data_IF_291949101100
#
_entry.id   IF_291949101100
#
_cell.length_a   1.000
_cell.length_b   1.000
_cell.length_c   1.000
_cell.angle_alpha   90.00
_cell.angle_beta   90.00
_cell.angle_gamma   90.00
#
_symmetry.space_group_name_H-M   'P 1'
#
loop_
_entity.id
_entity.type
_entity.pdbx_description
1 polymer ?
#
# COMPACT_ATOMS: atom_id res chain seq x y z
N UNK A 1 6.26 0.28 31.79
CA UNK A 1 5.45 0.44 30.57
C UNK A 1 5.49 2.00 30.03
N UNK A 2 5.93 2.36 28.93
CA UNK A 2 6.19 4.29 28.17
C UNK A 2 4.99 4.12 28.18
N UNK A 3 4.77 5.50 28.76
CA UNK A 3 3.21 5.86 28.18
C UNK A 3 2.21 6.84 27.07
N UNK A 4 3.84 7.03 26.40
CA UNK A 4 3.74 7.95 25.47
C UNK A 4 5.09 7.63 24.60
N UNK A 5 4.79 7.18 22.97
CA UNK A 5 5.75 7.05 21.87
C UNK A 5 6.31 8.27 21.41
N UNK A 6 7.88 8.31 21.65
CA UNK A 6 8.66 9.51 20.45
C UNK A 6 8.80 9.35 19.11
N UNK A 7 8.02 9.65 18.43
CA UNK A 7 7.96 9.53 16.50
C UNK A 7 9.68 10.24 16.28
N UNK A 8 10.12 9.35 15.54
CA UNK A 8 11.38 10.68 14.19
C UNK A 8 10.29 10.66 12.90
N UNK A 9 10.31 11.44 12.27
CA UNK A 9 9.76 11.26 10.50
C UNK A 9 11.80 11.79 9.97
N UNK A 10 11.91 10.50 9.04
CA UNK A 10 12.41 10.87 8.24
C UNK A 10 11.97 10.95 6.87
N UNK A 11 11.95 12.02 6.34
CA UNK A 11 10.78 12.55 4.78
C UNK A 11 10.11 12.92 5.32
N UNK A 12 9.83 14.71 5.04
CA UNK A 12 8.93 15.34 5.08
C UNK A 12 8.24 15.86 4.07
N UNK A 13 7.95 14.73 3.27
CA UNK A 13 7.30 15.29 1.87
C UNK A 13 5.57 15.31 2.21
N UNK A 14 4.74 14.87 1.47
CA UNK A 14 3.10 14.48 1.44
C UNK A 14 3.32 13.43 2.44
N UNK A 15 3.23 12.30 2.14
CA UNK A 15 2.99 11.20 3.04
C UNK A 15 3.76 11.23 4.90
N UNK A 16 4.96 12.03 4.73
CA UNK A 16 5.86 12.88 6.14
C UNK A 16 4.99 13.20 6.60
N UNK A 17 3.99 14.34 6.44
CA UNK A 17 3.05 15.18 6.62
C UNK A 17 2.13 14.29 7.27
N UNK A 18 1.36 13.43 6.50
CA UNK A 18 0.64 12.88 7.16
C UNK A 18 0.43 12.01 8.15
N UNK A 19 1.45 11.05 8.15
CA UNK A 19 1.75 10.81 9.42
C UNK A 19 1.89 11.37 10.59
N UNK A 20 2.76 12.99 10.36
CA UNK A 20 2.61 13.43 11.65
C UNK A 20 1.26 13.85 12.17
N UNK A 21 0.12 14.01 11.33
CA UNK A 21 -1.43 14.96 11.60
C UNK A 21 -2.13 13.29 11.97
N UNK A 22 -1.61 12.04 11.64
CA UNK A 22 -1.88 10.83 12.16
C UNK A 22 -1.52 10.54 13.73
N UNK A 23 -0.17 11.22 14.20
CA UNK A 23 0.52 10.99 15.85
C UNK A 23 -0.06 11.95 16.19
N UNK A 24 -0.46 12.83 15.71
CA UNK A 24 -0.89 14.09 16.54
C UNK A 24 -2.54 13.69 17.24
N UNK A 25 -3.25 13.12 16.32
CA UNK A 25 -4.98 13.06 16.84
C UNK A 25 -4.80 11.60 17.72
N UNK A 26 -3.85 10.23 17.23
CA UNK A 26 -3.73 9.24 17.55
C UNK A 26 -4.35 9.20 19.26
N UNK A 27 -3.21 10.38 19.97
CA UNK A 27 -2.72 9.99 21.29
C UNK A 27 -1.38 8.73 21.73
N UNK A 28 -0.83 9.16 22.44
CA UNK A 28 -0.36 8.66 23.30
C UNK A 28 1.22 8.59 22.53
N UNK A 29 1.48 9.21 21.70
CA UNK A 29 2.47 9.87 20.89
C UNK A 29 2.62 10.86 20.55
N UNK A 30 4.18 11.41 20.07
CA UNK A 30 4.60 12.80 19.84
C UNK A 30 5.40 12.66 19.03
N UNK A 31 6.12 13.50 17.92
CA UNK A 31 6.46 13.76 17.15
C UNK A 31 7.80 14.76 17.85
N UNK A 32 8.84 14.09 18.16
CA UNK A 32 9.94 14.29 18.98
C UNK A 32 11.05 15.07 17.67
N UNK A 33 11.31 14.56 16.39
CA UNK A 33 12.23 14.29 15.47
C UNK A 33 11.45 14.84 14.47
N UNK A 34 12.46 15.37 13.42
CA UNK A 34 11.96 15.48 11.90
C UNK A 34 13.58 15.69 11.23
N UNK A 35 13.87 14.96 10.57
CA UNK A 35 14.66 14.64 9.11
C UNK A 35 14.60 14.94 7.53
N UNK A 36 14.71 16.22 7.35
CA UNK A 36 14.52 16.24 5.58
C UNK A 36 15.04 17.08 5.35
N UNK A 37 16.26 17.18 3.63
CA UNK A 37 17.11 18.17 3.42
C UNK A 37 15.81 19.09 2.38
N UNK A 38 14.76 19.26 2.32
CA UNK A 38 13.96 20.49 1.58
C UNK A 38 13.50 21.15 2.45
N UNK A 39 14.33 22.25 2.65
CA UNK A 39 13.92 23.13 3.51
C UNK A 39 12.10 23.73 3.58
N UNK A 40 11.73 24.15 2.66
CA UNK A 40 10.03 24.66 2.78
C UNK A 40 9.63 23.03 3.33
N UNK A 41 10.04 21.84 2.82
CA UNK A 41 8.55 20.50 3.70
C UNK A 41 9.01 20.66 5.30
N UNK A 42 10.45 20.99 5.34
CA UNK A 42 11.09 20.77 6.67
C UNK A 42 10.14 22.08 8.00
N UNK A 43 10.13 22.84 7.10
CA UNK A 43 9.34 24.00 7.88
C UNK A 43 7.73 23.77 7.70
N UNK A 44 7.15 23.35 6.86
CA UNK A 44 6.03 22.57 6.77
C UNK A 44 5.59 21.70 7.81
N UNK A 45 5.99 20.63 7.70
CA UNK A 45 6.36 19.84 9.19
C UNK A 45 6.40 20.35 10.09
N UNK A 46 7.37 21.24 10.83
CA UNK A 46 7.78 22.09 12.15
C UNK A 46 7.02 22.69 12.10
N UNK A 47 5.89 23.08 11.34
CA UNK A 47 4.62 23.86 11.68
C UNK A 47 3.68 23.04 12.49
N UNK A 48 3.81 22.18 11.90
CA UNK A 48 2.61 21.11 12.21
C UNK A 48 2.78 19.90 13.79
N UNK A 49 4.75 20.29 13.90
CA UNK A 49 4.79 19.53 15.25
C UNK A 49 5.88 20.59 15.37
N UNK A 50 5.55 21.41 16.31
CA UNK A 50 6.74 22.70 17.09
C UNK A 50 7.24 22.34 18.02
N UNK A 51 7.47 21.18 18.69
CA UNK A 51 7.96 20.77 19.72
C UNK A 51 9.45 19.57 19.28
N UNK A 52 8.86 19.41 17.62
CA UNK A 52 10.31 18.60 17.34
C UNK A 52 11.47 19.38 17.09
N UNK A 53 12.36 18.48 16.65
CA UNK A 53 13.59 18.88 17.00
C UNK A 53 14.43 18.35 15.45
N UNK A 54 14.72 19.62 14.52
CA UNK A 54 15.28 19.10 13.17
C UNK A 54 16.54 19.03 13.15
N UNK A 55 16.58 17.63 12.30
CA UNK A 55 18.50 17.29 11.85
C UNK A 55 18.74 17.54 10.56
N UNK A 56 19.55 17.68 10.29
CA UNK A 56 20.36 17.96 9.27
C UNK A 56 19.77 16.61 7.98
N UNK A 57 20.56 15.43 8.88
CA UNK A 57 19.95 14.02 8.14
C UNK A 57 19.68 13.10 9.34
N UNK A 58 19.54 12.33 8.63
CA UNK A 58 18.41 10.83 9.23
C UNK A 58 19.62 9.97 10.07
N UNK A 59 20.82 9.98 10.24
CA UNK A 59 21.57 9.40 11.10
C UNK A 59 21.50 10.18 12.46
N UNK A 60 21.86 11.76 12.07
CA UNK A 60 22.40 12.40 13.66
C UNK A 60 20.43 12.31 14.10
N UNK A 61 19.28 12.05 13.67
CA UNK A 61 18.19 11.98 14.31
C UNK A 61 18.19 10.46 14.72
N UNK A 62 18.39 9.87 14.13
CA UNK A 62 19.11 8.28 14.46
C UNK A 62 19.43 8.07 16.27
N UNK A 63 20.60 8.78 16.14
CA UNK A 63 21.40 8.61 16.91
C UNK A 63 21.71 9.57 18.42
N UNK A 64 20.37 10.44 18.35
CA UNK A 64 19.39 11.52 19.17
C UNK A 64 19.30 11.41 20.50
N UNK A 65 18.55 9.95 20.69
CA UNK A 65 18.34 9.14 21.59
C UNK A 65 16.79 9.93 22.06
N UNK A 66 16.47 10.62 20.82
CA UNK A 66 14.95 11.26 21.32
C UNK A 66 13.97 10.75 20.73
N UNK A 67 14.09 9.40 20.37
CA UNK A 67 12.68 8.89 19.54
C UNK A 67 12.67 7.33 19.81
N UNK A 68 12.07 6.68 19.79
CA UNK A 68 11.23 5.33 19.97
C UNK A 68 10.79 4.76 18.90
N UNK A 69 10.08 5.33 18.32
CA UNK A 69 9.88 4.93 16.83
C UNK A 69 10.11 5.41 15.53
N UNK A 70 10.41 4.90 14.36
CA UNK A 70 11.14 6.21 13.24
C UNK A 70 9.79 5.67 12.02
N UNK A 71 9.77 6.91 11.45
CA UNK A 71 8.99 6.69 9.95
C UNK A 71 9.53 7.12 9.23
N UNK A 72 10.12 6.35 7.74
CA UNK A 72 10.88 6.49 6.82
C UNK A 72 9.97 6.36 5.59
N UNK A 73 9.54 7.81 5.39
CA UNK A 73 8.91 8.46 3.93
C UNK A 73 9.84 9.13 2.88
N UNK A 74 10.67 8.99 2.80
CA UNK A 74 11.81 8.86 1.67
C UNK A 74 10.59 9.14 0.37
N UNK A 75 11.67 9.70 -0.89
CA UNK A 75 11.94 9.34 -2.12
C UNK A 75 12.09 7.50 -2.35
N UNK A 76 11.52 6.79 -2.85
CA UNK A 76 11.06 5.44 -2.87
C UNK A 76 12.67 4.58 -2.98
N UNK A 77 13.59 5.37 -3.99
CA UNK A 77 14.61 4.72 -4.46
C UNK A 77 16.41 4.86 -3.79
N UNK A 78 15.58 5.76 -2.65
CA UNK A 78 16.43 6.05 -1.40
C UNK A 78 15.99 5.09 0.30
N UNK A 79 14.94 4.52 -0.19
CA UNK A 79 14.31 3.86 1.34
C UNK A 79 15.14 2.85 1.93
N UNK A 80 16.01 2.32 0.62
CA UNK A 80 17.04 0.64 1.60
C UNK A 80 18.44 1.53 1.73
N UNK A 81 19.01 2.99 1.59
CA UNK A 81 20.03 3.74 2.24
C UNK A 81 19.74 4.21 3.30
N UNK A 82 18.27 4.51 3.57
CA UNK A 82 17.90 5.11 4.85
C UNK A 82 17.61 3.74 5.73
N UNK A 83 16.46 2.67 5.63
CA UNK A 83 16.94 1.66 6.39
C UNK A 83 18.17 0.61 6.96
N UNK A 84 18.78 1.32 5.83
CA UNK A 84 19.91 0.36 6.30
C UNK A 84 20.47 0.72 7.69
N UNK A 85 20.42 2.44 7.65
CA UNK A 85 20.95 2.80 9.22
C UNK A 85 20.16 2.78 10.38
N UNK A 86 18.64 2.96 10.02
CA UNK A 86 17.74 2.70 10.56
C UNK A 86 17.44 1.57 11.23
N UNK A 87 17.60 0.24 10.55
CA UNK A 87 17.52 -1.29 11.41
C UNK A 87 18.69 -1.73 11.67
N UNK A 88 19.58 -0.93 11.82
CA UNK A 88 21.12 -0.77 13.12
C UNK A 88 20.49 -0.61 14.24
N UNK A 89 19.36 0.19 14.16
CA UNK A 89 19.39 0.89 15.42
C UNK A 89 18.03 -0.07 16.53
N UNK A 90 18.03 0.55 17.98
CA UNK A 90 17.03 -0.06 18.73
C UNK A 90 15.18 0.77 18.42
N UNK A 91 15.23 0.93 17.58
CA UNK A 91 13.76 1.94 17.78
C UNK A 91 13.17 1.25 17.05
N UNK A 92 11.59 1.28 16.53
CA UNK A 92 10.59 0.91 15.87
C UNK A 92 10.61 1.53 15.09
N UNK A 93 10.76 0.60 13.40
CA UNK A 93 10.69 1.42 12.38
C UNK A 93 9.40 1.01 11.37
N UNK A 94 8.71 2.05 11.28
CA UNK A 94 7.81 2.08 10.04
C UNK A 94 8.72 2.64 8.47
N UNK A 95 7.98 1.56 7.83
CA UNK A 95 8.97 2.26 6.23
C UNK A 95 7.60 2.51 5.40
N UNK A 96 7.65 3.42 4.50
CA UNK A 96 6.16 4.10 3.40
C UNK A 96 6.58 2.65 2.18
N UNK A 97 5.48 2.57 1.87
CA UNK A 97 5.78 1.85 0.15
C UNK A 97 6.02 2.36 -0.81
N UNK A 98 6.78 2.12 -1.95
CA UNK A 98 7.50 0.39 -1.92
C UNK A 98 8.69 0.67 -0.99
N UNK A 99 8.36 -0.99 -0.53
CA UNK A 99 9.47 -1.25 0.10
C UNK A 99 11.27 -0.89 -0.15
N UNK A 100 11.78 -1.13 -1.75
CA UNK A 100 12.46 -0.39 -2.14
C UNK A 100 12.08 -0.24 -3.92
N UNK A 101 12.71 -0.46 -4.48
CA UNK A 101 12.73 0.04 -6.03
C UNK A 101 13.35 -1.60 -7.40
N UNK A 102 14.60 -2.35 -6.75
CA UNK A 102 15.26 -3.06 -7.05
C UNK A 102 15.28 -4.66 -6.05
N UNK A 103 15.82 -5.34 -6.66
CA UNK A 103 15.69 -6.60 -5.80
C UNK A 103 16.73 -7.16 -5.16
N UNK A 104 17.81 -6.37 -5.43
CA UNK A 104 18.77 -6.33 -4.84
C UNK A 104 18.73 -5.67 -3.06
N UNK A 105 17.87 -4.25 -3.81
CA UNK A 105 17.87 -3.33 -2.39
C UNK A 105 16.77 -4.13 -1.43
N UNK A 106 15.72 -4.83 -2.10
CA UNK A 106 14.93 -5.75 -1.34
C UNK A 106 15.78 -7.15 -0.63
N UNK A 107 16.32 -8.02 -0.56
CA UNK A 107 17.50 -8.70 -0.47
C UNK A 107 18.58 -8.22 0.88
N UNK A 108 18.92 -6.97 0.35
CA UNK A 108 19.82 -6.20 1.57
C UNK A 108 18.68 -5.86 2.90
N UNK A 109 17.35 -5.37 2.92
CA UNK A 109 16.53 -4.57 3.87
C UNK A 109 16.45 -6.05 4.76
N UNK A 110 15.65 -7.50 3.72
CA UNK A 110 15.63 -8.35 4.33
C UNK A 110 16.90 -8.73 5.28
N UNK A 111 17.93 -9.34 4.87
CA UNK A 111 19.21 -9.20 5.24
C UNK A 111 19.66 -8.66 7.08
N UNK A 112 19.36 -7.08 6.55
CA UNK A 112 19.49 -6.42 7.74
C UNK A 112 18.65 -6.73 8.36
N UNK A 113 17.03 -6.72 8.31
CA UNK A 113 15.93 -7.01 9.48
C UNK A 113 16.14 -8.24 10.33
N UNK A 114 16.69 -9.63 9.30
CA UNK A 114 16.82 -10.85 10.27
C UNK A 114 17.87 -10.53 11.30
N UNK A 115 18.81 -9.63 11.63
CA UNK A 115 19.59 -9.52 12.58
C UNK A 115 19.14 -8.45 13.54
N UNK A 116 17.89 -8.32 13.75
CA UNK A 116 17.07 -7.14 14.92
C UNK A 116 16.42 -7.75 15.43
N UNK A 117 15.78 -7.25 16.76
CA UNK A 117 14.88 -7.24 17.58
C UNK A 117 13.47 -6.19 17.43
N UNK A 118 14.51 -5.36 17.04
CA UNK A 118 12.94 -4.27 17.54
C UNK A 118 11.74 -4.42 16.05
N UNK A 119 10.45 -4.05 16.54
CA UNK A 119 9.19 -4.36 15.03
C UNK A 119 10.23 -3.42 14.26
N UNK A 120 9.53 -3.97 12.91
CA UNK A 120 9.44 -3.58 11.70
C UNK A 120 8.29 -3.34 10.93
N UNK A 121 7.79 -2.29 10.63
CA UNK A 121 6.29 -2.28 10.14
C UNK A 121 6.26 -2.01 8.85
N UNK A 122 6.11 -2.33 7.74
CA UNK A 122 5.63 -2.01 6.39
C UNK A 122 4.27 -1.45 6.13
N UNK A 123 4.53 0.02 5.44
CA UNK A 123 3.37 0.94 4.87
C UNK A 123 2.31 0.24 4.05
N UNK A 124 2.01 -0.91 4.21
CA UNK A 124 0.39 -0.99 2.95
C UNK A 124 -0.61 -1.02 3.92
N UNK A 125 -1.33 0.62 4.28
CA UNK A 125 -2.23 0.94 4.83
C UNK A 125 -3.71 0.62 3.86
N UNK A 126 -3.65 -0.03 2.77
CA UNK A 126 -4.94 -0.22 1.69
C UNK A 126 -5.80 -0.82 2.38
N UNK A 127 -5.23 -2.34 3.42
CA UNK A 127 -5.83 -3.43 3.73
C UNK A 127 -7.11 -2.55 4.80
N UNK A 128 -6.18 -2.12 5.40
CA UNK A 128 -7.06 -0.90 6.54
C UNK A 128 -8.19 -0.13 6.36
N UNK A 129 -8.58 0.31 4.65
CA UNK A 129 -9.16 0.78 4.39
C UNK A 129 -11.11 0.50 4.46
N UNK A 130 -11.58 1.00 5.29
CA UNK A 130 -12.75 0.14 5.97
C UNK A 130 -13.46 -0.73 5.34
N UNK A 131 -14.16 -0.58 4.18
CA UNK A 131 -14.72 -1.59 3.15
C UNK A 131 -13.96 -2.51 2.64
N UNK A 132 -12.65 -2.29 2.44
CA UNK A 132 -11.93 -3.51 1.92
C UNK A 132 -11.22 -4.47 3.57
N UNK A 133 -11.39 -3.70 4.40
CA UNK A 133 -11.06 -4.71 5.47
C UNK A 133 -12.41 -5.51 5.47
N UNK A 134 -13.21 -5.05 5.70
CA UNK A 134 -14.55 -5.81 5.77
C UNK A 134 -14.60 -6.60 4.90
N UNK A 135 -14.49 -6.23 3.54
CA UNK A 135 -14.51 -7.36 2.13
C UNK A 135 -13.69 -8.81 2.21
N UNK A 136 -11.91 -8.06 3.46
CA UNK A 136 -11.23 -8.95 3.56
C UNK A 136 -11.62 -10.30 4.72
N UNK A 137 -12.34 -9.61 5.53
CA UNK A 137 -12.63 -10.34 6.88
C UNK A 137 -13.73 -11.28 6.67
N UNK A 138 -14.66 -11.08 5.58
CA UNK A 138 -15.83 -11.70 5.45
C UNK A 138 -15.02 -13.10 4.42
N UNK A 139 -14.15 -12.21 3.47
CA UNK A 139 -13.81 -13.37 2.41
C UNK A 139 -13.10 -14.76 3.18
N UNK A 140 -12.12 -14.64 4.59
CA UNK A 140 -11.64 -14.83 5.82
C UNK A 140 -12.64 -15.64 6.63
N UNK A 141 -13.68 -15.47 6.91
CA UNK A 141 -14.40 -16.09 7.76
C UNK A 141 -15.22 -17.20 6.50
N UNK A 142 -15.08 -17.61 5.25
CA UNK A 142 -15.15 -18.36 4.31
C UNK A 142 -16.60 -17.58 3.70
N UNK A 143 -16.93 -16.62 3.48
CA UNK A 143 -18.31 -16.27 3.00
C UNK A 143 -18.79 -16.53 1.59
N UNK A 144 -17.34 -16.51 0.96
CA UNK A 144 -17.09 -16.73 -0.73
C UNK A 144 -16.93 -18.13 -0.68
N UNK A 145 -16.57 -18.54 -0.10
CA UNK A 145 -16.26 -20.17 0.03
C UNK A 145 -14.37 -20.47 -0.52
N UNK A 146 -14.33 -21.15 -0.96
CA UNK A 146 -12.89 -21.45 -1.66
C UNK A 146 -12.73 -20.00 -2.70
N UNK A 147 -11.57 -19.21 -2.54
CA UNK A 147 -11.23 -18.09 -3.60
C UNK A 147 -10.90 -18.53 -4.74
N UNK A 148 -11.23 -17.97 -6.49
CA UNK A 148 -11.21 -18.53 -7.43
C UNK A 148 -10.60 -17.48 -8.41
N UNK A 149 -11.10 -15.97 -7.95
CA UNK A 149 -10.84 -14.90 -8.68
C UNK A 149 -10.69 -13.75 -7.45
N UNK A 150 -10.31 -12.63 -7.72
CA UNK A 150 -9.76 -11.62 -7.62
C UNK A 150 -9.96 -10.63 -8.18
N UNK A 151 -10.44 -9.59 -8.12
CA UNK A 151 -10.05 -8.52 -9.34
C UNK A 151 -10.40 -7.22 -8.58
N UNK A 152 -8.95 -5.55 -9.16
CA UNK A 152 -9.29 -5.36 -8.85
C UNK A 152 -8.98 -3.97 -9.75
N UNK A 153 -10.06 -2.95 -9.38
CA UNK A 153 -10.09 -1.64 -10.80
C UNK A 153 -9.64 -0.74 -9.88
N UNK A 154 -8.86 -0.05 -9.90
CA UNK A 154 -8.52 1.64 -10.21
C UNK A 154 -8.26 2.20 -11.35
N UNK A 155 -9.58 3.94 -11.43
CA UNK A 155 -9.94 4.70 -12.26
C UNK A 155 -9.73 5.70 -11.59
N UNK A 156 -8.25 6.10 -12.00
CA UNK A 156 -8.17 8.06 -10.88
C UNK A 156 -7.80 8.75 -12.04
N UNK A 157 -7.19 9.95 -11.22
CA UNK A 157 -6.34 10.40 -11.67
C UNK A 157 -5.28 11.07 -11.78
N UNK A 158 -4.37 11.45 -12.37
CA UNK A 158 -3.03 11.09 -12.75
C UNK A 158 -2.21 11.39 -11.26
N UNK A 159 -0.74 10.67 -11.07
CA UNK A 159 0.19 10.87 -9.96
C UNK A 159 0.25 12.89 -10.18
N UNK A 160 0.23 13.12 -8.67
CA UNK A 160 0.61 14.47 -7.76
C UNK A 160 1.88 14.82 -8.26
N UNK A 161 2.52 15.78 -8.55
CA UNK A 161 3.95 16.53 -8.39
C UNK A 161 4.21 16.36 -7.25
N UNK A 162 5.37 15.67 -7.22
CA UNK A 162 6.55 15.54 -5.71
C UNK A 162 8.00 16.46 -6.17
N UNK A 163 8.01 17.14 -4.77
CA UNK A 163 9.42 17.43 -4.56
C UNK A 163 10.30 17.38 -5.97
N UNK A 164 10.86 17.85 -6.77
CA UNK A 164 12.16 17.91 -7.83
C UNK A 164 11.41 16.77 -8.69
N UNK A 165 10.11 16.43 -8.75
CA UNK A 165 9.31 15.94 -9.96
C UNK A 165 9.99 14.16 -9.80
N UNK A 166 10.88 14.18 -8.46
CA UNK A 166 11.11 12.33 -8.98
C UNK A 166 10.45 11.33 -9.27
N UNK A 167 9.13 11.45 -8.59
CA UNK A 167 7.82 10.70 -9.42
C UNK A 167 7.29 10.38 -10.35
N UNK A 168 8.47 11.21 -11.65
CA UNK A 168 8.06 11.06 -13.11
C UNK A 168 8.77 9.76 -13.74
N UNK A 169 9.89 8.98 -12.75
CA UNK A 169 10.92 8.47 -13.20
C UNK A 169 10.85 7.30 -12.77
N UNK A 170 10.42 5.95 -13.47
CA UNK A 170 10.88 4.66 -13.34
C UNK A 170 11.88 3.86 -12.74
N UNK A 171 13.17 4.91 -13.16
CA UNK A 171 14.08 4.71 -12.08
C UNK A 171 14.16 4.82 -10.67
N UNK A 172 13.25 5.93 -10.29
CA UNK A 172 13.31 6.23 -8.81
C UNK A 172 11.73 5.90 -8.28
N UNK A 173 11.02 5.25 -8.82
CA UNK A 173 9.59 4.77 -8.56
C UNK A 173 9.91 3.29 -8.34
N UNK A 174 10.39 2.64 -8.99
CA UNK A 174 10.35 1.17 -9.37
C UNK A 174 9.53 1.06 -10.77
N UNK A 175 8.87 2.22 -11.36
CA UNK A 175 7.65 2.10 -12.00
C UNK A 175 6.28 1.88 -11.38
N UNK A 176 5.29 2.84 -12.28
CA UNK A 176 3.71 2.29 -12.02
C UNK A 176 3.39 0.99 -11.09
N UNK A 177 3.82 -0.02 -11.75
CA UNK A 177 3.14 -1.21 -11.17
C UNK A 177 3.91 -1.77 -9.59
N UNK A 178 5.04 -1.06 -9.48
CA UNK A 178 5.86 -0.89 -7.86
C UNK A 178 5.08 0.23 -7.39
N UNK A 179 5.73 1.48 -7.74
CA UNK A 179 4.56 2.97 -6.77
C UNK A 179 3.32 2.60 -6.49
N UNK A 180 2.53 2.51 -7.15
CA UNK A 180 1.07 2.41 -7.31
C UNK A 180 0.33 1.09 -6.79
N UNK A 181 0.93 0.16 -7.31
CA UNK A 181 0.30 -1.45 -7.18
C UNK A 181 0.72 -2.19 -6.34
N UNK A 182 1.51 -1.69 -5.64
CA UNK A 182 1.76 -2.59 -4.81
C UNK A 182 1.14 -3.01 -3.87
N UNK A 183 0.33 -2.06 -3.60
CA UNK A 183 -1.16 -2.05 -2.31
C UNK A 183 -1.83 -3.14 -2.37
N UNK A 184 -2.65 -3.21 -4.33
CA UNK A 184 -3.17 -3.63 -4.81
C UNK A 184 -3.09 -5.45 -4.83
N UNK A 185 -1.48 -5.52 -5.22
CA UNK A 185 -0.76 -6.85 -4.84
C UNK A 185 -0.69 -8.08 -4.02
N UNK A 186 -0.42 -6.83 -2.41
CA UNK A 186 -0.67 -7.36 -1.18
C UNK A 186 -2.16 -7.40 -0.81
N UNK A 187 -3.16 -6.96 -1.75
CA UNK A 187 -4.70 -7.12 -1.38
C UNK A 187 -4.88 -8.73 -1.86
N UNK A 188 -4.50 -8.77 -3.24
CA UNK A 188 -4.82 -10.23 -3.97
C UNK A 188 -4.22 -11.10 -3.18
N UNK A 189 -2.89 -10.70 -2.44
CA UNK A 189 -2.11 -12.28 -2.13
C UNK A 189 -2.90 -12.07 -0.80
N UNK A 190 -3.58 -11.49 0.00
CA UNK A 190 -4.00 -11.20 1.52
C UNK A 190 -5.33 -12.16 1.03
N UNK A 191 -5.64 -12.05 0.37
CA UNK A 191 -7.36 -12.42 0.02
C UNK A 191 -7.20 -14.51 -0.69
N UNK A 192 -6.51 -14.46 -1.30
CA UNK A 192 -5.75 -15.70 -2.01
C UNK A 192 -5.34 -16.35 -0.76
N UNK A 193 -4.53 -15.60 -0.17
CA UNK A 193 -4.15 -16.39 1.35
C UNK A 193 -2.38 -17.16 1.03
N UNK A 194 -2.06 -17.27 -0.65
CA UNK A 194 -0.62 -17.36 -1.23
C UNK A 194 0.36 -16.29 -2.06
N UNK A 195 1.15 -16.47 -2.70
CA UNK A 195 2.40 -15.22 -3.46
C UNK A 195 2.24 -16.07 -4.57
N UNK A 196 1.61 -15.10 -6.22
CA UNK A 196 1.21 -15.46 -7.15
C UNK A 196 2.82 -16.07 -7.64
N UNK A 197 3.01 -17.21 -8.97
CA UNK A 197 3.66 -17.82 -9.26
C UNK A 197 4.39 -17.36 -10.48
N UNK A 198 2.92 -16.59 -11.06
CA UNK A 198 3.65 -16.15 -12.85
C UNK A 198 2.79 -14.87 -12.77
N UNK A 199 3.25 -13.98 -13.37
CA UNK A 199 2.58 -12.70 -14.08
C UNK A 199 2.70 -12.58 -15.52
N UNK A 200 1.30 -11.98 -15.51
CA UNK A 200 1.27 -11.09 -17.54
C UNK A 200 0.72 -10.30 -17.47
N UNK A 201 1.30 -9.02 -18.08
CA UNK A 201 0.75 -7.96 -18.12
C UNK A 201 0.64 -7.24 -19.54
N UNK A 202 0.15 -5.81 -19.85
CA UNK A 202 0.04 -5.45 -20.79
C UNK A 202 -0.44 -3.92 -20.24
N UNK A 203 0.83 -2.85 -20.95
CA UNK A 203 0.47 -1.49 -20.53
C UNK A 203 1.10 -0.47 -21.11
N UNK A 204 0.66 0.57 -20.47
CA UNK A 204 1.62 1.78 -21.53
C UNK A 204 1.64 3.22 -20.61
N UNK A 205 2.21 3.85 -21.44
CA UNK A 205 1.84 5.88 -21.32
C UNK A 205 1.09 6.10 -22.54
N UNK A 206 0.11 6.28 -22.15
CA UNK A 206 -1.33 6.55 -23.16
C UNK A 206 -1.48 8.46 -23.38
N UNK A 207 -1.79 8.90 -21.81
CA UNK A 207 -2.18 10.01 -22.26
C UNK A 207 -1.70 11.22 -21.05
N UNK A 208 -1.05 10.98 -19.99
CA UNK A 208 -0.77 11.90 -19.04
C UNK A 208 1.22 11.97 -19.13
N UNK A 209 1.83 13.18 -18.93
CA UNK A 209 2.68 13.33 -18.45
C UNK A 209 3.77 13.17 -20.04
N UNK A 210 2.48 13.03 -21.56
CA UNK A 210 3.65 12.89 -22.66
C UNK A 210 4.11 13.82 -22.59
N UNK A 211 4.09 15.30 -22.74
CA UNK A 211 5.29 16.05 -23.06
C UNK A 211 5.64 16.88 -22.18
N UNK A 212 6.11 15.97 -20.73
CA UNK A 212 6.50 16.48 -19.61
C UNK A 212 8.04 15.92 -19.57
N UNK A 213 9.06 17.22 -19.49
CA UNK A 213 10.50 16.45 -19.52
C UNK A 213 11.28 17.52 -18.48
N UNK A 214 12.13 16.85 -17.83
CA UNK A 214 12.76 17.68 -16.73
C UNK A 214 14.47 17.01 -17.24
N UNK A 215 15.24 18.53 -16.86
CA UNK A 215 16.76 18.10 -17.43
C UNK A 215 16.90 17.65 -18.54
N UNK A 216 15.54 17.28 -19.74
CA UNK A 216 16.51 17.01 -20.98
C UNK A 216 15.41 15.34 -20.99
N UNK A 217 15.10 14.76 -19.40
CA UNK A 217 14.92 13.29 -19.60
C UNK A 217 13.22 13.64 -19.60
N UNK A 218 12.63 12.54 -20.64
CA UNK A 218 11.17 12.23 -20.50
C UNK A 218 10.63 11.71 -19.58
N UNK A 219 9.67 11.51 -18.76
CA UNK A 219 8.69 11.47 -17.96
C UNK A 219 8.18 9.92 -18.65
N UNK A 220 8.56 8.95 -17.56
CA UNK A 220 8.44 7.46 -18.38
C UNK A 220 7.16 6.58 -17.26
N UNK A 221 6.66 7.15 -16.61
CA UNK A 221 5.58 6.12 -15.76
C UNK A 221 4.47 6.06 -16.84
N UNK A 222 3.82 4.99 -16.32
CA UNK A 222 2.93 4.03 -16.95
C UNK A 222 1.49 4.67 -16.75
N UNK A 223 0.90 5.01 -17.44
CA UNK A 223 -0.83 5.91 -16.44
C UNK A 223 -2.60 4.59 -16.45
N UNK A 224 -1.87 3.56 -17.35
CA UNK A 224 -2.80 2.09 -17.65
C UNK A 224 -2.14 0.92 -17.85
N UNK A 225 -2.30 -0.41 -17.19
CA UNK A 225 -2.34 -1.32 -17.49
C UNK A 225 -3.18 -2.69 -17.24
N UNK A 226 -3.52 -3.82 -17.57
CA UNK A 226 -4.08 -5.00 -17.22
C UNK A 226 -2.63 -5.56 -16.77
N UNK A 227 -3.07 -6.60 -15.55
CA UNK A 227 -2.07 -7.67 -14.78
C UNK A 227 -2.89 -8.92 -14.67
N UNK A 228 -2.49 -9.63 -14.82
CA UNK A 228 -2.69 -10.97 -14.62
C UNK A 228 -2.02 -11.76 -13.58
N UNK A 229 -2.62 -12.13 -12.24
CA UNK A 229 -1.07 -13.12 -11.60
C UNK A 229 -2.18 -14.64 -11.18
N UNK A 230 -1.47 -15.57 -11.40
CA UNK A 230 -1.54 -16.93 -11.09
C UNK A 230 -1.33 -17.68 -10.15
N UNK A 231 -1.61 -17.92 -8.94
CA UNK A 231 -1.21 -18.47 -7.71
C UNK A 231 -1.26 -20.08 -7.74
N UNK A 232 -0.45 -20.75 -7.46
CA UNK A 232 -0.25 -22.37 -7.17
C UNK A 232 -1.45 -23.04 -6.94
N UNK A 233 -2.61 -22.56 -6.04
CA UNK A 233 -4.00 -23.17 -6.00
C UNK A 233 -4.55 -22.81 -7.01
N UNK A 234 -4.53 -22.51 -7.75
CA UNK A 234 -5.20 -22.31 -8.98
C UNK A 234 -6.31 -20.96 -9.30
N UNK A 235 -6.13 -20.21 -8.17
CA UNK A 235 -6.93 -18.90 -8.01
C UNK A 235 -6.13 -18.23 -8.80
N UNK A 236 -6.56 -16.93 -9.49
CA UNK A 236 -6.28 -16.33 -10.65
C UNK A 236 -6.55 -14.84 -9.59
N UNK A 237 -5.77 -13.16 -9.76
CA UNK A 237 -6.18 -12.01 -9.75
C UNK A 237 -5.85 -11.45 -11.23
N UNK A 238 -6.88 -9.99 -11.03
CA UNK A 238 -6.10 -9.22 -11.89
C UNK A 238 -6.31 -7.68 -11.68
N UNK A 239 -5.80 -7.13 -12.05
CA UNK A 239 -5.62 -5.14 -11.92
C UNK A 239 -5.82 -5.13 -13.05
N UNK A 240 -6.93 -3.93 -13.12
CA UNK A 240 -7.46 -2.95 -13.99
C UNK A 240 -7.00 -1.58 -13.95
N UNK A 241 -6.01 -0.98 -14.33
CA UNK A 241 -5.39 0.11 -13.86
C UNK A 241 -5.75 1.26 -14.76
N UNK A 242 -6.34 2.51 -14.93
CA UNK A 242 -6.42 3.65 -15.74
C UNK A 242 -6.10 5.05 -14.68
N UNK A 243 -5.13 5.76 -14.78
CA UNK A 243 -4.96 7.02 -14.56
C UNK A 243 -5.37 8.04 -14.96
N UNK A 244 -6.22 8.11 -15.83
CA UNK A 244 -6.64 9.35 -16.67
C UNK A 244 -8.32 8.94 -16.71
N UNK A 245 -8.91 8.11 -15.45
CA UNK A 245 -10.12 8.08 -15.32
C UNK A 245 -11.22 8.73 -14.01
N UNK A 246 -10.70 9.65 -13.55
CA UNK A 246 -11.03 10.44 -12.58
C UNK A 246 -12.33 10.77 -12.84
N UNK A 247 -13.24 10.52 -13.87
CA UNK A 247 -14.82 10.74 -13.66
C UNK A 247 -15.31 9.70 -13.54
N UNK A 248 -14.29 8.34 -12.70
CA UNK A 248 -15.20 7.17 -12.21
C UNK A 248 -16.04 7.33 -10.91
N UNK A 249 -17.30 7.01 -10.57
CA UNK A 249 -17.91 7.59 -9.61
C UNK A 249 -17.04 6.28 -8.35
N UNK A 250 -16.76 4.85 -8.58
CA UNK A 250 -16.09 4.69 -7.21
C UNK A 250 -14.69 4.53 -8.14
N UNK A 251 -13.44 4.75 -7.44
CA UNK A 251 -12.47 4.99 -8.32
C UNK A 251 -11.88 3.71 -8.18
N UNK A 252 -11.74 2.42 -7.12
CA UNK A 252 -11.17 1.97 -6.56
C UNK A 252 -12.36 0.67 -6.20
N UNK A 253 -12.60 -0.35 -6.74
CA UNK A 253 -13.29 -1.30 -6.43
C UNK A 253 -12.72 -3.29 -6.41
N UNK A 254 -12.61 -3.36 -5.39
CA UNK A 254 -12.36 -5.29 -5.01
C UNK A 254 -13.28 -5.70 -5.36
N UNK A 255 -13.12 -6.95 -5.83
CA UNK A 255 -14.27 -8.05 -6.21
C UNK A 255 -13.44 -9.42 -5.73
N UNK A 256 -14.48 -10.17 -5.03
CA UNK A 256 -13.74 -11.21 -4.61
C UNK A 256 -14.67 -12.05 -5.18
N UNK A 257 -14.60 -14.11 -5.84
CA UNK A 257 -15.17 -14.59 -5.75
C UNK A 257 -14.87 -15.96 -5.63
N UNK A 258 -15.64 -16.63 -5.15
CA UNK A 258 -15.40 -17.82 -4.49
C UNK A 258 -16.49 -18.88 -5.58
N UNK A 259 -16.05 -20.33 -4.57
CA UNK A 259 -17.55 -21.15 -5.08
C UNK A 259 -18.43 -20.88 -4.82
N UNK A 260 -19.14 -20.61 -3.50
CA UNK A 260 -19.76 -20.57 -2.57
C UNK A 260 -20.80 -18.82 -2.82
N UNK A 261 -20.12 -17.89 -3.08
CA UNK A 261 -20.41 -16.50 -2.63
C UNK A 261 -18.96 -15.52 -3.64
N UNK A 262 -19.63 -14.21 -3.58
CA UNK A 262 -18.85 -13.30 -3.90
C UNK A 262 -18.63 -11.93 -3.05
N UNK A 263 -17.75 -11.26 -2.87
CA UNK A 263 -18.09 -9.83 -1.68
C UNK A 263 -17.19 -9.36 -2.94
N UNK A 264 -17.78 -7.68 -2.76
CA UNK A 264 -17.26 -6.69 -3.91
C UNK A 264 -17.11 -5.24 -2.21
N UNK A 265 -16.32 -4.87 -2.56
CA UNK A 265 -16.33 -3.36 -2.28
C UNK A 265 -15.76 -1.98 -2.54
N UNK A 266 -16.38 -1.00 -3.00
CA UNK A 266 -16.59 0.31 -3.31
C UNK A 266 -16.39 1.58 -2.55
N UNK A 267 -15.02 1.91 -3.28
CA UNK A 267 -14.35 3.84 -3.02
C UNK A 267 -14.53 4.73 -4.06
N UNK A 268 -14.83 5.72 -3.51
CA UNK A 268 -15.41 6.43 -2.09
C UNK A 268 -16.79 5.93 -1.54
N UNK A 269 -17.53 5.10 -2.07
CA UNK A 269 -18.90 5.07 -1.51
C UNK A 269 -18.57 4.43 -0.32
N UNK A 270 -17.52 3.91 0.06
CA UNK A 270 -17.60 2.71 1.29
C UNK A 270 -18.67 2.24 1.70
N UNK A 271 -18.99 1.20 0.37
CA UNK A 271 -19.88 0.00 -0.06
C UNK A 271 -19.43 -1.13 -0.11
N UNK A 272 -20.04 -2.04 0.79
CA UNK A 272 -19.77 -3.55 0.74
C UNK A 272 -20.73 -4.39 0.02
N UNK A 273 -20.36 -5.12 -0.88
CA UNK A 273 -21.83 -6.34 -1.47
C UNK A 273 -21.58 -7.73 -1.25
N UNK A 274 -22.21 -8.38 -0.57
CA UNK A 274 -21.83 -9.77 -0.44
C UNK A 274 -23.48 -10.47 -1.17
N UNK A 275 -22.97 -11.20 -1.65
CA UNK A 275 -24.09 -12.72 -2.43
C UNK A 275 -23.53 -13.74 -2.46
N UNK A 276 -24.65 -14.93 -1.92
CA UNK A 276 -24.41 -16.60 -1.95
C UNK A 276 -24.36 -17.09 -3.15
N UNK A 277 -24.12 -17.69 -4.20
CA UNK A 277 -24.59 -18.43 -4.66
C UNK A 277 -26.05 -19.45 -4.57
N UNK A 278 -26.19 -19.93 -3.47
CA UNK A 278 -27.18 -20.81 -2.77
C UNK A 278 -28.61 -19.64 -2.81
N UNK A 279 -28.49 -18.50 -2.34
CA UNK A 279 -29.23 -18.01 -2.61
C UNK A 279 -29.81 -17.48 -3.73
N UNK A 280 -29.05 -17.09 -4.46
CA UNK A 280 -29.42 -16.66 -6.07
C UNK A 280 -29.71 -17.78 -6.91
N UNK A 281 -29.40 -18.88 -6.50
CA UNK A 281 -29.27 -19.84 -7.11
C UNK A 281 -31.25 -20.54 -6.67
N UNK A 282 -31.52 -20.42 -5.50
CA UNK A 282 -32.67 -20.68 -5.23
C UNK A 282 -33.80 -19.33 -5.54
N UNK A 283 -33.43 -18.46 -5.87
CA UNK A 283 -34.30 -17.06 -6.30
C UNK A 283 -34.50 -16.82 -7.65
N UNK A 284 -33.43 -17.26 -8.29
CA UNK A 284 -33.68 -17.24 -10.34
C UNK A 284 -33.62 -17.99 -10.62
N UNK A 285 -34.26 -19.86 -10.44
CA UNK A 285 -34.78 -20.13 -10.90
C UNK A 285 -34.92 -20.32 -12.00
N UNK A 286 -34.17 -21.19 -12.56
CA UNK A 286 -34.39 -20.49 -14.82
C UNK A 286 -35.60 -19.67 -15.62
N UNK A 287 -36.55 -19.32 -14.39
CA UNK A 287 -37.41 -18.16 -15.00
C UNK A 287 -36.87 -16.51 -15.45
N UNK A 288 -36.75 -16.79 -16.43
CA UNK A 288 -36.70 -15.03 -16.83
C UNK A 288 -37.54 -13.88 -16.39
N UNK A 289 -36.67 -13.33 -15.58
CA UNK A 289 -37.39 -12.59 -15.23
C UNK A 289 -36.82 -12.18 -12.92
N UNK A 290 -35.90 -12.99 -12.67
CA UNK A 290 -35.48 -12.64 -11.54
C UNK A 290 -34.39 -11.50 -11.38
N UNK A 291 -34.72 -10.94 -10.35
CA UNK A 291 -34.90 -9.61 -10.50
C UNK A 291 -32.72 -9.64 -10.05
N UNK A 292 -32.39 -8.51 -10.95
CA UNK A 292 -30.86 -8.40 -10.47
C UNK A 292 -30.95 -7.75 -8.87
N UNK A 293 -30.06 -8.72 -8.63
CA UNK A 293 -29.63 -8.10 -6.84
C UNK A 293 -30.46 -8.80 -5.78
N UNK A 294 -31.52 -9.48 -6.10
CA UNK A 294 -31.95 -10.22 -5.41
C UNK A 294 -31.56 -11.72 -4.19
N UNK A 295 -31.36 -11.46 -3.37
CA UNK A 295 -30.24 -12.13 -2.74
C UNK A 295 -28.83 -11.26 -2.35
N UNK A 296 -28.32 -10.56 -2.43
CA UNK A 296 -27.20 -9.32 -2.67
C UNK A 296 -27.30 -8.76 -1.25
N UNK A 297 -26.81 -8.74 0.02
CA UNK A 297 -26.98 -7.87 0.86
C UNK A 297 -26.10 -6.76 0.71
N UNK A 298 -26.31 -5.43 1.00
CA UNK A 298 -25.37 -4.16 0.57
C UNK A 298 -24.93 -3.31 2.04
N UNK A 299 -24.02 -3.40 2.80
CA UNK A 299 -23.48 -2.26 3.79
C UNK A 299 -22.95 -1.22 3.57
N UNK A 300 -23.16 -0.19 4.03
CA UNK A 300 -21.82 0.70 4.42
C UNK A 300 -21.47 1.03 5.95
N UNK A 301 -19.86 0.57 4.84
CA UNK A 301 -19.08 0.58 6.03
C UNK A 301 -17.80 1.66 6.65
N UNK A 302 -18.39 2.17 8.39
CA UNK A 302 -17.78 3.21 8.29
C UNK A 302 -16.97 2.96 9.86
N UNK A 303 -15.81 3.09 10.02
CA UNK A 303 -15.44 3.36 10.94
C UNK A 303 -15.34 4.80 12.00
N UNK A 304 -15.86 4.96 12.61
CA UNK A 304 -16.39 5.83 14.09
C UNK A 304 -15.41 6.15 14.57
N UNK A 305 -14.42 5.23 14.96
CA UNK A 305 -13.40 5.78 15.65
C UNK A 305 -11.75 6.50 14.80
N UNK A 306 -11.93 6.52 13.78
CA UNK A 306 -10.91 7.30 12.75
C UNK A 306 -11.08 8.51 13.25
N UNK A 307 -10.31 9.20 13.10
CA UNK A 307 -10.10 10.50 14.16
C UNK A 307 -9.12 11.68 12.84
N UNK A 308 -8.88 11.21 11.68
CA UNK A 308 -8.39 11.57 10.59
C UNK A 308 -8.38 10.68 9.17
N UNK A 309 -8.98 11.26 8.44
CA UNK A 309 -9.21 10.39 7.12
C UNK A 309 -8.59 10.28 6.48
N UNK A 310 -7.89 11.31 6.18
CA UNK A 310 -6.49 11.48 5.28
C UNK A 310 -6.98 11.16 3.67
N UNK A 311 -5.61 11.06 2.78
CA UNK A 311 -5.95 10.44 1.53
C UNK A 311 -6.76 9.48 1.35
N UNK A 312 -6.57 8.66 2.25
CA UNK A 312 -7.10 6.90 2.79
C UNK A 312 -7.88 6.53 3.04
N UNK A 313 -9.05 7.00 3.24
CA UNK A 313 -10.14 6.66 3.94
C UNK A 313 -9.83 6.39 5.61
N UNK A 314 -8.93 7.27 5.72
CA UNK A 314 -8.40 6.47 7.66
C UNK A 314 -8.00 5.28 7.39
N UNK A 315 -7.20 4.83 6.98
CA UNK A 315 -6.50 3.42 6.97
C UNK A 315 -5.51 3.89 7.18
N UNK A 316 -4.87 5.07 6.78
CA UNK A 316 -3.41 5.63 7.50
C UNK A 316 -3.41 5.73 8.99
N UNK A 317 -4.55 6.34 9.92
CA UNK A 317 -4.74 6.43 11.39
C UNK A 317 -5.12 4.86 11.91
N UNK A 318 -5.71 4.15 10.77
CA UNK A 318 -6.08 2.58 11.84
C UNK A 318 -4.25 1.97 11.79
N UNK A 319 -4.32 2.22 10.65
CA UNK A 319 -1.97 1.89 10.96
C UNK A 319 -1.24 2.14 11.44
N UNK A 320 -1.54 3.59 11.93
CA UNK A 320 -0.60 3.90 12.75
C UNK A 320 -0.89 3.61 14.40
N UNK A 321 -2.32 3.17 14.66
CA UNK A 321 -3.18 2.87 15.78
C UNK A 321 -2.58 1.35 16.17
N UNK A 322 -2.38 0.99 14.94
CA UNK A 322 -2.15 -0.78 15.47
C UNK A 322 -0.49 -0.64 15.13
N UNK A 323 0.39 -0.06 15.12
CA UNK A 323 1.49 -0.08 14.92
C UNK A 323 1.77 0.72 16.48
N UNK A 324 1.40 1.36 16.91
CA UNK A 324 1.67 1.61 18.21
C UNK A 324 1.05 1.11 18.89
N UNK A 325 0.08 0.30 19.10
CA UNK A 325 -0.34 -0.83 19.92
C UNK A 325 -0.12 -1.80 19.40
N UNK A 326 1.00 -2.29 18.38
CA UNK A 326 2.14 -3.25 18.53
C UNK A 326 3.60 -3.31 19.17
N UNK A 327 4.41 -1.77 19.22
CA UNK A 327 5.18 -1.65 20.06
C UNK A 327 4.46 -1.91 21.33
N UNK A 328 3.76 -1.31 22.24
CA UNK A 328 3.47 -1.17 23.33
C UNK A 328 3.37 -1.97 23.94
N UNK A 329 2.37 -3.21 23.18
CA UNK A 329 2.15 -4.42 24.08
C UNK A 329 3.44 -5.81 23.33
N UNK A 330 4.50 -5.49 22.93
CA UNK A 330 5.62 -6.27 22.52
C UNK A 330 4.49 -7.39 21.37
N UNK A 331 3.85 -7.19 20.72
CA UNK A 331 3.19 -7.64 19.65
C UNK A 331 3.50 -7.77 18.20
N UNK A 332 3.98 -8.89 17.73
CA UNK A 332 3.98 -8.72 16.03
C UNK A 332 3.63 -7.74 15.23
N UNK A 333 4.61 -7.10 14.35
CA UNK A 333 3.93 -6.91 12.85
C UNK A 333 3.17 -7.05 12.59
N UNK A 334 1.61 -6.87 12.25
CA UNK A 334 0.65 -6.97 11.33
C UNK A 334 0.72 -6.83 9.66
N UNK A 335 1.94 -6.05 9.07
CA UNK A 335 2.48 -5.62 8.00
C UNK A 335 3.78 -6.20 8.26
N UNK A 336 4.42 -6.58 7.11
CA UNK A 336 5.72 -7.43 7.36
C UNK A 336 6.54 -6.84 6.22
N UNK A 337 7.77 -7.09 6.28
CA UNK A 337 8.64 -6.53 5.42
C UNK A 337 8.65 -7.61 4.15
N UNK A 338 8.31 -8.85 4.17
CA UNK A 338 7.61 -9.93 3.37
C UNK A 338 6.86 -9.35 2.24
N UNK A 339 5.61 -8.65 3.54
CA UNK A 339 4.13 -8.32 2.21
C UNK A 339 4.68 -7.08 1.45
N UNK A 340 5.90 -6.88 1.62
CA UNK A 340 6.57 -5.50 0.91
C UNK A 340 7.52 -5.94 0.02
N UNK A 341 8.27 -6.98 0.15
CA UNK A 341 8.83 -7.68 -0.45
C UNK A 341 7.94 -8.17 -1.80
N UNK A 342 7.09 -8.91 -0.93
CA UNK A 342 5.93 -9.75 -2.21
C UNK A 342 5.73 -9.20 -3.64
N UNK A 343 5.10 -7.99 -2.60
CA UNK A 343 4.07 -6.95 -3.42
C UNK A 343 5.00 -6.04 -4.82
N UNK A 344 6.10 -6.01 -4.23
CA UNK A 344 7.82 -5.02 -5.16
C UNK A 344 7.98 -5.97 -5.86
N UNK A 345 7.82 -7.28 -5.83
CA UNK A 345 8.78 -8.56 -6.56
C UNK A 345 7.27 -8.39 -7.84
N UNK A 346 5.74 -8.40 -7.42
CA UNK A 346 5.19 -8.86 -8.52
C UNK A 346 4.91 -7.71 -9.15
N UNK A 347 5.40 -6.67 -8.59
CA UNK A 347 5.13 -4.98 -9.58
C UNK A 347 6.20 -5.32 -10.56
N UNK A 348 7.52 -5.32 -10.29
CA UNK A 348 8.64 -5.57 -11.45
C UNK A 348 8.25 -7.00 -12.07
N UNK A 349 8.24 -7.93 -11.48
CA UNK A 349 7.69 -9.02 -12.41
C UNK A 349 6.44 -8.41 -13.61
N UNK A 350 5.64 -7.39 -13.39
CA UNK A 350 4.89 -7.32 -14.25
C UNK A 350 5.18 -5.73 -14.82
N UNK A 351 6.18 -5.25 -14.62
CA UNK A 351 7.14 -4.32 -15.58
C UNK A 351 7.55 -4.99 -16.49
N UNK A 352 8.36 -5.99 -15.95
CA UNK A 352 9.16 -7.36 -17.07
C UNK A 352 8.34 -8.20 -17.83
N UNK A 353 7.31 -8.47 -17.67
CA UNK A 353 6.28 -8.45 -18.53
C UNK A 353 5.77 -7.78 -19.79
N UNK A 354 5.22 -6.79 -19.59
CA UNK A 354 4.88 -5.54 -20.47
C UNK A 354 6.35 -5.49 -20.98
N UNK A 355 7.79 -4.90 -20.60
CA UNK A 355 9.05 -5.41 -21.76
C UNK A 355 9.10 -6.22 -22.80
N UNK A 356 8.99 -7.41 -22.40
CA UNK A 356 9.05 -8.44 -22.44
C UNK A 356 7.90 -8.87 -23.79
N UNK A 357 7.11 -8.51 -23.20
CA UNK A 357 5.88 -9.21 -24.21
C UNK A 357 5.18 -10.58 -23.95
N UNK A 358 5.66 -11.17 -22.37
CA UNK A 358 5.24 -12.63 -21.85
C UNK A 358 4.48 -12.88 -20.67
N UNK A 359 4.45 -14.02 -20.43
CA UNK A 359 4.28 -14.73 -19.20
C UNK A 359 5.85 -14.42 -18.37
N UNK A 360 5.89 -13.77 -17.15
CA UNK A 360 6.53 -13.93 -16.04
C UNK A 360 7.17 -14.67 -14.72
N UNK A 361 7.53 -15.50 -14.58
CA UNK A 361 7.40 -16.55 -13.66
C UNK A 361 8.20 -16.04 -12.25
N UNK A 362 7.42 -15.75 -10.77
CA UNK A 362 7.92 -14.97 -10.13
C UNK A 362 9.45 -15.20 -9.69
N UNK A 363 9.73 -16.72 -10.01
CA UNK A 363 11.35 -17.01 -9.55
C UNK A 363 12.15 -16.47 -10.55
N UNK A 364 11.79 -16.17 -11.76
CA UNK A 364 12.81 -15.18 -12.50
C UNK A 364 13.49 -14.09 -11.79
N UNK A 365 12.93 -13.39 -10.86
CA UNK A 365 13.37 -12.22 -10.05
C UNK A 365 13.51 -12.80 -8.64
N UNK A 366 13.22 -13.54 -8.21
CA UNK A 366 12.75 -13.78 -6.56
C UNK A 366 13.18 -15.43 -6.49
N UNK A 367 14.16 -16.12 -6.26
CA UNK A 367 15.07 -17.11 -6.22
C UNK A 367 15.36 -17.30 -4.59
#
# INVERSE_FOLDING_TARGET
MKSELRYGIIGAGSMGREHIENIKVMGGATVSAISYPHKPSQEAALAMAPGAKVFSDHRALIDSGLVDAIIVATPNDTHAAVLKDCLASESAVFVEKPLATTVEDLKSILAWDEKRSAMTWMGLEYRFMPPVAEAIARAKEGEAGKIHQVTIREHREPFYPKVDNWNRFAERTGGTLVEKCCHYFNLMDIVVGEQPVRVFASGGQSVNHLDEKYDGKQADMLDNAYVILEYANGARAMLDLCMFGEGSFDKEILTIVGDEGKIESFLPSQVVRASRRETIGKLSGWKQGASRGSGSEQKIVHNFDVKYMGHHYGASYIEHTRFRDAILNSTPAEVTLKDGVTSVVTGLAAHKSITEGRVVEIKELWS
#
